data_IF_237064186966
#
_entry.id   IF_237064186966
#
_cell.length_a   1.000
_cell.length_b   1.000
_cell.length_c   1.000
_cell.angle_alpha   90.00
_cell.angle_beta   90.00
_cell.angle_gamma   90.00
#
_symmetry.space_group_name_H-M   'P 1'
#
loop_
_entity.id
_entity.type
_entity.pdbx_description
1 polymer ?
#
# COMPACT_ATOMS: atom_id res chain seq x y z
N UNK A 1 3.18 30.00 -3.11
CA UNK A 1 3.70 28.64 -2.75
C UNK A 1 3.50 28.11 -0.92
N UNK A 2 2.60 28.10 -0.35
CA UNK A 2 3.64 27.54 1.06
C UNK A 2 3.94 26.38 1.24
N UNK A 3 4.94 27.13 2.30
CA UNK A 3 5.97 25.87 2.43
C UNK A 3 4.75 24.26 2.92
N UNK A 4 5.78 22.95 2.12
CA UNK A 4 5.03 22.19 2.32
C UNK A 4 4.96 20.90 3.50
N UNK A 5 5.13 22.14 4.75
CA UNK A 5 5.40 21.66 6.07
C UNK A 5 5.81 22.90 6.86
N UNK A 6 4.88 23.25 7.53
CA UNK A 6 5.67 24.12 8.71
C UNK A 6 6.39 23.47 10.16
N UNK A 7 7.22 23.79 10.36
CA UNK A 7 7.99 23.39 11.83
C UNK A 7 7.68 24.26 12.07
N UNK A 8 7.03 24.21 13.54
CA UNK A 8 6.46 25.33 14.44
C UNK A 8 7.23 24.55 16.07
N UNK A 9 8.05 25.97 16.72
CA UNK A 9 8.79 25.17 17.75
C UNK A 9 7.23 25.93 18.88
N UNK A 10 6.77 24.32 19.69
CA UNK A 10 5.50 25.20 20.40
C UNK A 10 6.41 25.09 21.79
N UNK A 11 6.72 26.35 22.84
CA UNK A 11 6.63 26.36 23.94
C UNK A 11 5.79 25.58 24.73
N UNK A 12 6.09 24.71 25.14
CA UNK A 12 5.27 23.67 26.53
C UNK A 12 5.58 24.01 28.03
N UNK A 13 4.25 24.24 28.75
CA UNK A 13 5.00 24.30 30.17
C UNK A 13 4.45 22.50 30.98
N UNK A 14 5.20 21.84 31.34
CA UNK A 14 5.70 20.55 31.88
C UNK A 14 5.66 20.61 33.17
N UNK A 15 4.89 20.28 34.15
CA UNK A 15 5.15 20.56 35.59
C UNK A 15 6.21 21.82 36.31
N UNK A 16 5.74 22.93 35.32
CA UNK A 16 6.63 24.51 35.95
C UNK A 16 7.29 24.16 35.06
N UNK A 17 7.84 23.65 34.25
CA UNK A 17 9.34 23.75 33.63
C UNK A 17 8.68 23.83 31.66
N UNK A 18 10.02 24.87 31.17
CA UNK A 18 9.37 25.01 29.87
C UNK A 18 10.26 24.41 28.66
N UNK A 19 9.55 23.71 28.34
CA UNK A 19 10.26 23.07 27.42
C UNK A 19 9.56 23.38 25.92
N UNK A 20 10.71 23.58 25.30
CA UNK A 20 10.95 24.40 23.51
C UNK A 20 10.52 22.62 22.76
N UNK A 21 9.67 22.40 22.05
CA UNK A 21 9.55 21.22 21.32
C UNK A 21 8.93 21.69 19.45
N UNK A 22 10.05 20.65 19.12
CA UNK A 22 9.70 20.87 17.24
C UNK A 22 8.51 20.26 16.98
N UNK A 23 7.39 20.70 16.54
CA UNK A 23 6.64 19.93 16.30
C UNK A 23 6.20 19.80 14.44
N UNK A 24 5.90 18.97 13.66
CA UNK A 24 5.82 18.92 12.03
C UNK A 24 4.39 18.95 11.98
N UNK A 25 3.69 19.77 11.50
CA UNK A 25 2.14 19.51 10.90
C UNK A 25 1.97 19.77 9.55
N UNK A 26 1.57 18.42 9.79
CA UNK A 26 1.09 17.84 8.26
C UNK A 26 -0.55 17.94 8.48
N UNK A 27 -0.67 17.51 6.46
CA UNK A 27 -1.52 17.77 5.68
C UNK A 27 -2.03 17.05 5.93
N UNK A 28 -3.16 15.89 6.62
CA UNK A 28 -3.45 14.36 6.72
C UNK A 28 -4.50 13.93 5.13
N UNK A 29 -5.03 15.30 4.61
CA UNK A 29 -5.88 15.11 3.54
C UNK A 29 -4.95 14.26 2.14
N UNK A 30 -3.76 14.15 2.20
CA UNK A 30 -2.63 14.06 1.41
C UNK A 30 -3.35 12.09 1.01
N UNK A 31 -3.08 11.99 2.09
CA UNK A 31 -3.67 9.85 1.44
C UNK A 31 -5.27 9.97 1.06
N UNK A 32 -5.98 10.52 1.41
CA UNK A 32 -7.12 10.73 0.65
C UNK A 32 -7.35 11.33 -0.83
N UNK A 33 -6.50 12.39 -1.16
CA UNK A 33 -6.40 12.79 -2.66
C UNK A 33 -5.63 11.51 -3.05
N UNK A 34 -4.12 11.10 -2.50
CA UNK A 34 -3.70 9.82 -3.24
C UNK A 34 -4.91 8.64 -3.59
N UNK A 35 -5.24 7.86 -2.22
CA UNK A 35 -6.23 7.15 -2.59
C UNK A 35 -7.71 6.94 -3.83
N UNK A 36 -7.54 8.40 -3.36
CA UNK A 36 -9.08 8.85 -4.46
C UNK A 36 -8.63 9.28 -5.66
N UNK A 37 -7.13 8.56 -6.10
CA UNK A 37 -6.96 9.57 -7.23
C UNK A 37 -7.15 8.25 -8.68
N UNK A 38 -7.92 8.96 -9.79
CA UNK A 38 -8.21 8.19 -10.50
C UNK A 38 -7.38 7.39 -11.31
N UNK A 39 -6.32 7.60 -11.46
CA UNK A 39 -5.28 6.68 -11.91
C UNK A 39 -5.30 5.28 -11.00
N UNK A 40 -5.73 5.24 -9.94
CA UNK A 40 -6.11 4.21 -8.66
C UNK A 40 -7.13 3.20 -9.13
N UNK A 41 -7.98 3.34 -10.35
CA UNK A 41 -9.00 2.66 -11.11
C UNK A 41 -8.96 2.19 -12.11
N UNK A 42 -7.37 1.78 -12.22
CA UNK A 42 -6.61 1.49 -13.67
C UNK A 42 -6.09 0.08 -13.71
N UNK A 43 -6.68 -0.84 -13.97
CA UNK A 43 -5.88 -1.99 -12.94
C UNK A 43 -4.45 -2.31 -13.24
N UNK A 44 -4.15 -1.77 -14.20
CA UNK A 44 -2.45 -1.88 -14.83
C UNK A 44 -1.85 -1.39 -13.93
N UNK A 45 -2.46 -0.29 -13.13
CA UNK A 45 -1.71 0.81 -12.33
C UNK A 45 -1.77 0.24 -11.00
N UNK A 46 -2.31 -0.72 -10.39
CA UNK A 46 -2.61 -2.02 -9.36
C UNK A 46 -0.93 -2.65 -9.80
N UNK A 47 -0.87 -2.89 -10.93
CA UNK A 47 0.05 -4.39 -11.18
C UNK A 47 1.38 -3.36 -10.86
N UNK A 48 1.67 -2.32 -11.83
CA UNK A 48 2.53 -1.58 -11.94
C UNK A 48 2.85 -0.83 -10.50
N UNK A 49 2.10 -0.70 -9.59
CA UNK A 49 2.57 -0.16 -8.17
C UNK A 49 2.45 -1.20 -7.18
N UNK A 50 2.22 -2.92 -7.60
CA UNK A 50 2.93 -3.90 -6.68
C UNK A 50 4.21 -4.30 -7.07
N UNK A 51 4.40 -4.16 -8.38
CA UNK A 51 5.58 -4.33 -8.95
C UNK A 51 6.55 -3.38 -8.99
N UNK A 52 6.35 -2.55 -8.79
CA UNK A 52 7.37 -1.12 -8.79
C UNK A 52 8.16 -1.33 -7.08
N UNK A 53 9.57 -1.17 -7.03
CA UNK A 53 10.32 -0.96 -5.56
C UNK A 53 10.24 0.20 -5.27
N UNK A 54 9.90 1.53 -5.97
CA UNK A 54 9.55 2.72 -5.82
C UNK A 54 8.74 2.96 -6.69
N UNK A 55 7.96 3.94 -6.62
CA UNK A 55 7.05 4.85 -7.57
C UNK A 55 6.74 6.33 -7.10
N UNK A 56 6.96 7.30 -7.97
CA UNK A 56 6.59 8.44 -8.03
C UNK A 56 5.30 8.76 -8.56
N UNK A 57 3.98 9.41 -8.20
CA UNK A 57 3.04 9.67 -8.24
C UNK A 57 2.91 10.96 -8.74
N UNK A 58 2.12 11.55 -10.20
CA UNK A 58 1.91 12.83 -10.62
C UNK A 58 0.56 13.21 -10.16
N UNK A 59 0.40 13.64 -8.80
CA UNK A 59 -1.06 14.12 -8.66
C UNK A 59 -1.14 15.66 -8.97
N UNK A 60 -2.66 15.27 -8.30
CA UNK A 60 -3.50 16.73 -9.80
C UNK A 60 -2.48 17.80 -8.14
N UNK A 61 -2.63 18.04 -7.48
CA UNK A 61 -1.74 18.89 -6.67
C UNK A 61 -0.51 19.35 -6.19
N UNK A 62 0.26 18.06 -6.19
CA UNK A 62 1.30 17.58 -5.75
C UNK A 62 1.99 16.64 -6.13
N UNK A 63 2.95 15.94 -5.46
CA UNK A 63 3.50 14.60 -5.81
C UNK A 63 3.99 14.06 -4.41
N UNK A 64 3.38 12.69 -5.16
CA UNK A 64 3.18 11.23 -3.92
C UNK A 64 4.32 10.31 -4.40
N UNK A 65 5.08 9.81 -3.10
CA UNK A 65 6.35 8.83 -3.37
C UNK A 65 5.53 7.77 -2.64
N UNK A 66 6.13 6.54 -3.04
CA UNK A 66 6.22 5.21 -2.07
C UNK A 66 7.77 4.48 -2.03
N UNK A 67 7.67 3.77 -1.30
CA UNK A 67 9.06 2.74 -1.27
C UNK A 67 8.79 1.61 -0.55
N UNK A 68 9.28 0.10 0.03
CA UNK A 68 9.19 -0.12 0.96
C UNK A 68 9.15 0.05 2.36
N UNK A 69 9.57 1.19 2.47
CA UNK A 69 10.09 1.33 3.98
C UNK A 69 8.91 2.77 4.31
N UNK A 70 8.59 3.65 3.38
CA UNK A 70 7.80 4.99 3.72
C UNK A 70 7.00 5.15 2.70
N UNK A 71 5.66 6.39 3.04
CA UNK A 71 4.92 6.76 1.92
C UNK A 71 5.09 8.29 2.13
N UNK A 72 5.10 9.02 1.33
CA UNK A 72 5.30 10.51 1.43
C UNK A 72 4.69 11.23 0.32
N UNK A 73 4.54 12.97 1.06
CA UNK A 73 4.07 13.81 -0.55
C UNK A 73 4.72 14.84 -0.22
N UNK A 74 5.03 15.66 -1.36
CA UNK A 74 5.21 17.28 -1.33
C UNK A 74 5.20 17.76 -0.33
N UNK A 75 3.45 17.86 0.96
CA UNK A 75 3.07 18.45 1.53
C UNK A 75 3.32 17.90 2.85
N UNK A 76 4.10 15.89 2.59
CA UNK A 76 4.49 15.57 3.87
C UNK A 76 5.72 14.86 3.72
N UNK A 77 7.00 15.55 3.69
CA UNK A 77 7.99 14.44 2.81
C UNK A 77 8.13 13.43 3.78
N UNK A 78 8.12 13.62 5.42
CA UNK A 78 8.31 12.39 6.04
C UNK A 78 6.96 10.82 6.31
N UNK A 79 5.58 11.11 5.76
CA UNK A 79 4.70 10.22 5.56
C UNK A 79 4.04 10.27 6.76
N UNK A 80 2.98 9.76 6.69
CA UNK A 80 1.92 9.42 7.69
C UNK A 80 2.27 9.21 9.06
N UNK A 81 3.68 9.04 9.65
CA UNK A 81 4.18 8.59 10.73
C UNK A 81 5.80 8.29 10.34
N UNK A 82 6.69 8.69 10.79
CA UNK A 82 8.47 8.35 11.06
C UNK A 82 7.82 6.51 11.60
N UNK A 83 8.88 5.97 10.87
CA UNK A 83 9.17 4.70 11.16
C UNK A 83 7.63 3.37 11.51
N UNK A 84 6.39 3.84 10.90
CA UNK A 84 6.06 3.19 9.98
C UNK A 84 5.67 2.71 8.67
N UNK A 85 5.62 1.27 8.33
CA UNK A 85 5.92 0.88 6.58
C UNK A 85 4.64 1.56 6.16
N UNK A 86 5.32 2.06 4.27
CA UNK A 86 4.52 2.38 3.21
C UNK A 86 3.50 1.73 2.96
N UNK A 87 2.38 1.73 2.39
CA UNK A 87 1.35 0.83 1.47
C UNK A 87 2.03 -0.46 1.09
N UNK A 88 3.56 -0.28 0.47
CA UNK A 88 3.91 -1.82 -0.10
C UNK A 88 4.15 -2.63 1.10
N UNK A 89 4.34 -2.22 2.42
CA UNK A 89 4.10 -3.26 3.70
C UNK A 89 2.98 -3.88 3.30
N UNK A 90 1.82 -3.73 2.52
CA UNK A 90 0.67 -4.32 3.17
C UNK A 90 0.43 -5.55 1.92
N UNK A 91 1.03 -5.58 0.76
CA UNK A 91 1.37 -6.15 -0.28
C UNK A 91 2.64 -7.14 -0.69
N UNK A 92 3.63 -7.07 0.32
CA UNK A 92 4.72 -7.44 0.15
C UNK A 92 5.83 -7.83 1.26
N UNK A 93 6.70 -8.66 1.70
CA UNK A 93 7.43 -8.62 3.02
C UNK A 93 8.41 -7.81 3.06
N UNK A 94 8.15 -6.55 3.41
CA UNK A 94 9.03 -5.46 3.84
C UNK A 94 10.07 -5.84 4.82
N UNK A 95 10.25 -7.13 5.42
CA UNK A 95 10.99 -7.00 6.60
C UNK A 95 12.66 -7.16 6.37
N UNK A 96 12.93 -7.19 5.22
CA UNK A 96 14.16 -7.39 4.85
C UNK A 96 15.03 -6.32 4.71
N UNK A 97 14.25 -4.97 4.49
CA UNK A 97 13.80 -3.49 4.06
C UNK A 97 13.92 -2.79 5.44
N UNK A 98 13.19 -3.12 6.21
CA UNK A 98 13.08 -2.25 7.76
C UNK A 98 13.83 -2.64 8.42
N UNK A 99 14.83 -1.54 8.94
CA UNK A 99 15.97 -1.93 9.88
C UNK A 99 15.23 -2.56 11.04
N UNK A 100 15.95 -3.36 11.62
CA UNK A 100 15.80 -4.23 12.64
C UNK A 100 15.49 -3.70 14.23
N UNK A 101 15.38 -2.54 14.45
CA UNK A 101 15.72 -1.52 15.45
C UNK A 101 13.97 -0.87 15.37
N UNK A 102 13.45 -0.45 14.64
CA UNK A 102 12.47 0.44 13.87
C UNK A 102 11.25 -1.25 14.08
N UNK A 103 11.21 -2.37 13.73
CA UNK A 103 10.22 -3.14 13.95
C UNK A 103 10.35 -3.79 15.35
N UNK A 104 10.47 -2.97 16.86
CA UNK A 104 10.49 -3.29 18.09
C UNK A 104 9.20 -3.21 18.35
N UNK A 105 8.52 -2.38 17.79
CA UNK A 105 7.06 -1.73 17.77
C UNK A 105 6.30 -2.86 17.16
N UNK A 106 6.58 -3.40 15.88
CA UNK A 106 5.96 -4.24 15.35
C UNK A 106 6.07 -5.59 15.32
N UNK A 107 6.18 -6.22 16.74
CA UNK A 107 6.59 -7.56 16.63
C UNK A 107 5.21 -8.32 16.17
N UNK A 108 4.16 -8.19 15.95
CA UNK A 108 2.79 -9.01 16.16
C UNK A 108 2.41 -8.53 13.96
N UNK A 109 3.49 -7.57 13.39
CA UNK A 109 2.80 -7.53 11.64
C UNK A 109 3.21 -8.83 11.17
N UNK A 110 2.43 -9.38 11.21
CA UNK A 110 2.58 -10.82 9.93
C UNK A 110 3.20 -10.16 8.88
N UNK A 111 3.91 -10.83 8.15
CA UNK A 111 4.15 -10.15 6.43
C UNK A 111 3.09 -11.18 5.38
N UNK A 112 2.58 -9.90 5.00
CA UNK A 112 1.53 -10.05 3.62
C UNK A 112 0.08 -9.93 4.65
N UNK A 113 -0.46 -8.85 4.85
CA UNK A 113 -1.47 -8.53 5.85
C UNK A 113 -2.57 -8.81 4.75
N UNK A 114 -2.73 -8.70 3.67
CA UNK A 114 -3.69 -8.66 2.58
C UNK A 114 -4.24 -10.23 2.12
N UNK A 115 -5.51 -10.03 2.82
CA UNK A 115 -5.89 -11.52 2.28
C UNK A 115 -6.47 -11.76 1.23
N UNK A 116 -6.21 -12.95 0.23
CA UNK A 116 -6.71 -13.15 -1.17
C UNK A 116 -7.48 -12.32 -1.69
N UNK A 117 -8.77 -12.93 -1.02
CA UNK A 117 -9.95 -12.15 -1.51
C UNK A 117 -10.25 -10.61 -1.69
N UNK A 118 -9.77 -9.99 -0.46
CA UNK A 118 -9.44 -8.12 -0.28
C UNK A 118 -8.58 -8.11 -1.90
N UNK A 119 -7.87 -8.62 -1.90
CA UNK A 119 -6.72 -8.50 -3.08
C UNK A 119 -7.72 -8.62 -4.66
N UNK A 120 -7.78 -10.02 -4.85
CA UNK A 120 -9.20 -9.73 -5.87
C UNK A 120 -10.01 -9.12 -5.88
N UNK A 121 -10.28 -8.62 -4.85
CA UNK A 121 -11.53 -7.56 -4.41
C UNK A 121 -11.46 -6.04 -5.31
N UNK A 122 -9.91 -5.38 -4.71
CA UNK A 122 -9.47 -4.63 -5.08
C UNK A 122 -9.52 -4.34 -6.80
N UNK A 123 -8.46 -5.51 -7.16
CA UNK A 123 -8.40 -5.63 -8.58
C UNK A 123 -9.78 -5.53 -9.52
N UNK A 124 -10.66 -6.64 -8.66
CA UNK A 124 -12.03 -6.64 -9.49
C UNK A 124 -12.40 -4.92 -9.68
N UNK A 125 -12.68 -4.31 -8.61
CA UNK A 125 -13.06 -2.86 -8.91
C UNK A 125 -12.36 -2.62 -10.06
N UNK A 126 -11.32 -2.21 -9.90
CA UNK A 126 -10.57 -1.67 -11.18
C UNK A 126 -10.86 -2.02 -12.47
N UNK A 127 -11.25 -3.47 -12.62
CA UNK A 127 -10.93 -3.55 -13.76
C UNK A 127 -12.32 -3.42 -14.76
N UNK A 128 -13.15 -2.95 -14.18
CA UNK A 128 -14.30 -2.36 -14.63
C UNK A 128 -13.67 -1.27 -15.96
N UNK A 129 -12.54 -0.59 -15.78
CA UNK A 129 -11.64 0.29 -16.26
C UNK A 129 -10.51 -0.58 -17.12
N UNK A 130 -10.85 -1.39 -17.63
CA UNK A 130 -9.83 -1.73 -18.81
C UNK A 130 -10.33 -1.39 -19.91
N UNK A 131 -9.05 -0.83 -20.36
CA UNK A 131 -9.11 -0.85 -22.02
C UNK A 131 -9.32 -1.90 -22.81
N UNK A 132 -9.17 -3.29 -22.60
CA UNK A 132 -8.62 -5.14 -22.81
C UNK A 132 -9.45 -5.65 -21.98
N UNK A 133 -10.59 -6.05 -22.10
CA UNK A 133 -10.76 -6.96 -20.93
C UNK A 133 -10.29 -8.28 -20.87
N UNK A 134 -9.37 -8.92 -22.12
CA UNK A 134 -8.53 -9.93 -22.11
C UNK A 134 -7.83 -9.84 -21.01
N UNK A 135 -6.58 -8.65 -21.34
CA UNK A 135 -5.65 -8.51 -20.33
C UNK A 135 -6.16 -8.79 -19.06
N UNK A 136 -7.36 -9.00 -18.33
CA UNK A 136 -7.66 -9.40 -17.36
C UNK A 136 -7.06 -10.10 -16.32
N UNK A 137 -6.74 -11.23 -16.84
CA UNK A 137 -6.23 -12.36 -16.19
C UNK A 137 -4.61 -12.41 -15.99
N UNK A 138 -4.28 -11.66 -17.30
CA UNK A 138 -2.65 -11.35 -17.56
C UNK A 138 -2.18 -10.78 -16.65
N UNK A 139 -3.25 -9.47 -16.20
CA UNK A 139 -1.92 -8.06 -15.53
C UNK A 139 -2.63 -8.91 -14.30
N UNK A 140 -3.44 -9.75 -13.55
CA UNK A 140 -3.86 -10.19 -12.26
C UNK A 140 -2.93 -11.44 -11.97
N UNK A 141 -1.89 -11.84 -13.31
CA UNK A 141 -1.45 -13.12 -13.19
C UNK A 141 0.22 -12.71 -12.16
N UNK A 142 0.54 -11.42 -12.52
CA UNK A 142 1.60 -10.82 -12.34
C UNK A 142 1.52 -10.33 -10.57
N UNK A 143 0.71 -10.21 -10.42
CA UNK A 143 -0.11 -10.31 -9.04
C UNK A 143 0.14 -11.55 -8.11
N UNK A 144 -0.15 -12.10 -8.51
CA UNK A 144 -0.75 -14.15 -8.14
C UNK A 144 0.43 -14.63 -7.63
N UNK A 145 1.26 -14.61 -8.81
CA UNK A 145 2.83 -14.79 -9.17
C UNK A 145 3.56 -14.34 -7.57
N UNK A 146 3.36 -13.00 -6.77
CA UNK A 146 4.04 -12.38 -6.33
C UNK A 146 3.96 -12.33 -4.63
N UNK A 147 1.95 -12.45 -4.46
CA UNK A 147 1.50 -13.29 -3.59
C UNK A 147 2.18 -14.86 -3.29
N UNK A 148 2.10 -15.33 -4.13
CA UNK A 148 2.33 -17.25 -3.78
C UNK A 148 3.69 -17.12 -3.23
N UNK A 149 4.97 -16.16 -4.24
CA UNK A 149 5.86 -16.05 -3.12
C UNK A 149 6.37 -15.57 -1.92
N UNK A 150 5.17 -14.71 -1.71
CA UNK A 150 4.95 -13.69 -0.39
C UNK A 150 4.49 -14.66 0.70
N UNK A 151 3.30 -15.53 0.73
CA UNK A 151 2.68 -16.22 1.76
C UNK A 151 3.12 -17.79 1.54
N UNK A 152 4.08 -18.20 0.38
CA UNK A 152 4.47 -19.61 0.68
C UNK A 152 3.27 -20.42 0.05
N UNK A 153 2.54 -19.86 -0.78
CA UNK A 153 0.86 -20.27 -1.22
C UNK A 153 1.16 -20.74 -2.77
N UNK A 154 0.83 -21.60 -2.80
CA UNK A 154 0.52 -22.59 -4.43
C UNK A 154 -1.08 -21.87 -5.09
N UNK A 155 -0.63 -21.43 -6.28
CA UNK A 155 -1.26 -20.86 -7.09
C UNK A 155 -2.19 -21.76 -8.30
N UNK A 156 -3.20 -22.40 -8.43
CA UNK A 156 -3.39 -22.83 -10.04
C UNK A 156 -4.92 -22.20 -10.06
N UNK A 157 -4.59 -21.98 -11.62
CA UNK A 157 -5.68 -21.34 -12.29
C UNK A 157 -6.48 -20.07 -11.59
N UNK A 158 -5.52 -19.26 -11.17
CA UNK A 158 -6.06 -18.37 -10.67
C UNK A 158 -6.50 -18.24 -8.84
N UNK A 159 -6.19 -19.40 -8.70
CA UNK A 159 -7.04 -19.53 -7.16
C UNK A 159 -5.90 -20.30 -6.35
N UNK A 160 -6.00 -20.13 -4.78
CA UNK A 160 -5.42 -21.09 -3.99
C UNK A 160 -5.11 -22.43 -4.12
N UNK A 161 -4.33 -23.38 -4.13
CA UNK A 161 -4.69 -25.14 -4.48
C UNK A 161 -5.60 -25.89 -3.28
N UNK A 162 -5.31 -24.87 -2.04
CA UNK A 162 -6.16 -25.66 -0.72
C UNK A 162 -7.05 -24.96 -0.77
N UNK A 163 -8.02 -24.27 -1.56
CA UNK A 163 -9.12 -23.67 -1.45
C UNK A 163 -10.24 -24.29 -2.87
N UNK A 164 -9.38 -25.03 -4.18
CA UNK A 164 -9.86 -25.13 -5.25
C UNK A 164 -10.82 -26.67 -5.07
N UNK A 165 -10.28 -27.90 -4.42
CA UNK A 165 -11.39 -28.66 -4.07
C UNK A 165 -12.48 -28.64 -3.26
N UNK A 166 -12.69 -27.55 -2.47
CA UNK A 166 -13.73 -26.99 -2.03
C UNK A 166 -14.76 -25.97 -2.62
N UNK A 167 -13.93 -24.93 -3.42
CA UNK A 167 -14.55 -24.23 -4.46
C UNK A 167 -15.10 -24.99 -5.57
N UNK A 168 -14.46 -26.06 -6.23
CA UNK A 168 -15.43 -26.74 -7.08
C UNK A 168 -16.54 -27.07 -7.21
N UNK A 169 -16.44 -27.51 -5.76
CA UNK A 169 -17.49 -28.37 -5.50
C UNK A 169 -18.53 -27.70 -4.50
N UNK A 170 -18.19 -26.37 -4.77
CA UNK A 170 -19.49 -25.43 -3.79
C UNK A 170 -19.88 -24.01 -4.89
N UNK A 171 -19.21 -24.14 -5.43
CA UNK A 171 -19.44 -22.69 -6.63
C UNK A 171 -18.56 -23.28 -7.94
N UNK A 172 -20.15 -22.91 -9.13
CA UNK A 172 -19.86 -22.92 -10.50
C UNK A 172 -19.62 -20.85 -10.76
N UNK A 173 -19.82 -20.60 -9.83
CA UNK A 173 -19.96 -18.99 -10.45
C UNK A 173 -19.30 -17.78 -10.59
N UNK A 174 -17.80 -18.20 -9.48
CA UNK A 174 -16.37 -17.53 -9.76
C UNK A 174 -15.54 -18.13 -10.24
N UNK A 175 -15.40 -17.65 -11.20
CA UNK A 175 -14.26 -17.83 -12.23
C UNK A 175 -13.76 -16.59 -12.67
N UNK A 176 -13.34 -16.05 -11.94
CA UNK A 176 -12.75 -14.75 -12.92
C UNK A 176 -13.20 -14.18 -14.27
#
# INVERSE_FOLDING_TARGET
MLPAYSEECVDISLDGTWTTRKYILTDERFKKEFDDSTIHTRPWVMQERYMSPRALYFGRRQLFWECREAEAAETNPFGVTLGQPGLKSRYEDVRDYLDKKSVARTRNAQPGRVDFYHLVGEYSRCATNLSFHSDKLIAFSAILKQYSTVHNEEMVAGMRRRCLEKRLALDTTVFL
#
